data_IF_530466553687
#
_entry.id   IF_530466553687
#
_cell.length_a   1.000
_cell.length_b   1.000
_cell.length_c   1.000
_cell.angle_alpha   90.00
_cell.angle_beta   90.00
_cell.angle_gamma   90.00
#
_symmetry.space_group_name_H-M   'P 1'
#
loop_
_entity.id
_entity.type
_entity.pdbx_description
1 polymer ?
#
# COMPACT_ATOMS: atom_id res chain seq x y z
N UNK A 1 4.92 -0.38 5.15
CA UNK A 1 4.30 -1.27 5.48
C UNK A 1 2.90 -2.08 4.84
N UNK A 2 2.92 -3.46 5.15
CA UNK A 2 1.60 -3.64 3.97
C UNK A 2 0.73 -4.00 5.52
N UNK A 3 -1.18 -3.62 4.89
CA UNK A 3 -2.13 -3.72 5.92
C UNK A 3 -1.90 -4.88 7.09
N UNK A 4 -1.65 -6.13 6.38
CA UNK A 4 -1.52 -7.19 6.84
C UNK A 4 -0.33 -7.44 8.22
N UNK A 5 0.57 -6.91 8.14
CA UNK A 5 1.45 -6.93 8.91
C UNK A 5 1.23 -5.30 10.01
N UNK A 6 0.60 -4.51 9.73
CA UNK A 6 -0.42 -3.75 10.75
C UNK A 6 -1.39 -4.41 11.40
N UNK A 7 -2.15 -5.47 11.07
CA UNK A 7 -2.97 -6.14 11.44
C UNK A 7 -2.39 -7.71 12.07
N UNK A 8 -1.22 -7.48 12.67
CA UNK A 8 -0.24 -8.65 13.40
C UNK A 8 -0.87 -8.63 14.97
N UNK A 9 -0.85 -7.32 14.83
CA UNK A 9 -1.19 -6.88 16.32
C UNK A 9 -2.86 -6.93 17.04
N UNK A 10 -3.14 -7.22 15.76
CA UNK A 10 -5.43 -8.12 15.80
C UNK A 10 -5.11 -9.78 15.67
N UNK A 11 -4.45 -10.43 14.55
CA UNK A 11 -4.78 -11.44 13.93
C UNK A 11 -3.36 -12.29 13.77
N UNK A 12 -2.55 -12.06 14.24
CA UNK A 12 -1.25 -12.88 13.57
C UNK A 12 -1.18 -13.24 11.97
N UNK A 13 -0.03 -13.30 11.90
CA UNK A 13 0.01 -14.26 10.10
C UNK A 13 0.41 -12.87 9.43
N UNK A 14 1.34 -12.52 8.54
CA UNK A 14 1.76 -11.62 7.42
C UNK A 14 2.60 -13.46 6.52
N UNK A 15 2.48 -12.82 5.35
CA UNK A 15 3.56 -13.43 4.42
C UNK A 15 4.33 -13.10 3.60
N UNK A 16 5.23 -13.51 2.75
CA UNK A 16 6.14 -12.82 1.85
C UNK A 16 5.92 -12.15 0.77
N UNK A 17 4.28 -11.90 0.67
CA UNK A 17 3.21 -10.90 0.41
C UNK A 17 3.43 -9.30 0.64
N UNK A 18 3.70 -9.62 1.84
CA UNK A 18 3.66 -7.79 2.49
C UNK A 18 5.35 -7.18 1.46
N UNK A 19 6.01 -7.95 1.15
CA UNK A 19 7.29 -7.32 0.05
C UNK A 19 6.51 -6.94 -0.64
N UNK A 20 6.02 -7.52 -1.32
CA UNK A 20 5.11 -7.05 -2.71
C UNK A 20 4.46 -6.26 -2.53
N UNK A 21 3.58 -5.69 -1.54
CA UNK A 21 2.84 -4.19 -1.11
C UNK A 21 4.00 -3.00 -1.00
N UNK A 22 5.12 -4.03 -0.12
CA UNK A 22 6.06 -2.34 0.24
C UNK A 22 6.72 -2.24 -0.99
N UNK A 23 7.18 -2.78 -2.21
CA UNK A 23 7.48 -2.48 -3.37
C UNK A 23 6.66 -1.74 -4.04
N UNK A 24 4.92 -2.37 -3.88
CA UNK A 24 4.39 -1.07 -4.47
C UNK A 24 4.05 0.30 -4.26
N UNK A 25 4.36 0.79 -3.01
CA UNK A 25 4.36 1.75 -2.02
C UNK A 25 5.84 2.42 -2.14
N UNK A 26 7.33 1.63 -2.65
CA UNK A 26 8.00 1.85 -3.35
C UNK A 26 8.20 2.84 -4.64
N UNK A 27 7.14 2.01 -5.38
CA UNK A 27 7.40 2.21 -6.72
C UNK A 27 6.48 3.68 -6.82
N UNK A 28 5.58 4.05 -5.87
CA UNK A 28 4.72 5.49 -5.73
C UNK A 28 5.50 6.35 -5.07
N UNK A 29 6.52 6.08 -4.42
CA UNK A 29 7.68 6.82 -3.15
C UNK A 29 8.71 7.46 -4.73
N UNK A 30 9.25 6.28 -5.47
CA UNK A 30 9.83 7.07 -6.76
C UNK A 30 9.31 8.08 -7.44
N UNK A 31 8.09 7.68 -7.86
CA UNK A 31 7.27 8.75 -8.79
C UNK A 31 6.95 9.55 -7.75
N UNK A 32 6.93 10.10 -6.68
CA UNK A 32 6.30 11.42 -6.00
C UNK A 32 7.20 11.54 -4.99
N UNK A 33 8.06 11.30 -4.93
CA UNK A 33 9.19 11.52 -4.01
C UNK A 33 8.93 11.76 -2.48
N UNK A 34 7.88 10.39 -2.24
CA UNK A 34 7.29 10.74 -0.83
C UNK A 34 5.95 9.55 -0.54
N UNK A 35 6.54 8.54 0.28
CA UNK A 35 5.12 7.18 -0.10
C UNK A 35 3.64 8.13 0.39
N UNK A 36 2.65 7.37 -0.17
CA UNK A 36 1.41 7.71 0.62
C UNK A 36 1.42 8.10 1.89
N UNK A 37 0.27 8.59 2.42
CA UNK A 37 0.07 9.18 3.83
C UNK A 37 1.19 9.86 4.37
N UNK A 38 2.59 9.96 4.04
CA UNK A 38 3.54 10.70 4.58
C UNK A 38 3.41 11.91 5.43
N UNK A 39 2.45 12.67 5.48
CA UNK A 39 2.55 13.60 6.60
C UNK A 39 1.35 13.09 7.55
N UNK A 40 1.08 12.36 7.31
CA UNK A 40 -0.10 11.36 8.50
C UNK A 40 1.02 10.81 9.82
N UNK A 41 0.97 10.76 10.70
CA UNK A 41 1.06 10.39 12.22
C UNK A 41 1.48 8.83 11.75
N UNK A 42 2.30 8.08 12.18
CA UNK A 42 3.03 6.78 12.04
C UNK A 42 1.69 6.10 12.65
N UNK A 43 1.36 6.28 13.69
CA UNK A 43 0.05 5.28 14.61
C UNK A 43 -1.42 5.70 13.91
N UNK A 44 -1.40 6.51 13.06
CA UNK A 44 -2.69 6.66 12.53
C UNK A 44 -2.86 5.98 11.69
N UNK A 45 -1.25 5.97 10.66
CA UNK A 45 -1.69 5.50 9.36
C UNK A 45 -1.95 3.99 9.62
N UNK A 46 -0.79 3.14 10.63
CA UNK A 46 -1.67 1.64 10.88
C UNK A 46 -2.81 1.85 11.28
N UNK A 47 -3.89 2.90 12.22
CA UNK A 47 -5.05 2.29 12.65
C UNK A 47 -6.16 2.34 11.01
N UNK A 48 -5.94 3.61 10.31
CA UNK A 48 -5.77 3.59 8.83
C UNK A 48 -6.14 1.98 8.37
N UNK A 49 -5.06 1.61 8.06
CA UNK A 49 -4.61 0.27 7.64
C UNK A 49 -5.66 -0.98 7.98
N UNK A 50 -5.81 -0.97 9.37
CA UNK A 50 -6.75 -1.94 9.76
C UNK A 50 -8.08 -1.91 9.35
N UNK A 51 -8.53 -0.58 8.57
CA UNK A 51 -10.11 -0.83 8.68
C UNK A 51 -10.38 -1.07 7.51
N UNK A 52 -12.05 -1.73 7.41
CA UNK A 52 -12.81 -2.50 6.78
C UNK A 52 -12.94 -1.68 5.21
N UNK A 53 -13.04 -0.26 5.45
CA UNK A 53 -12.95 0.54 4.02
C UNK A 53 -11.96 1.20 3.22
N UNK A 54 -10.44 0.55 4.42
CA UNK A 54 -8.92 1.54 3.74
C UNK A 54 -8.82 0.74 2.05
N UNK A 55 -8.68 1.99 1.42
CA UNK A 55 -8.61 1.66 0.21
C UNK A 55 -6.96 1.66 -0.02
N UNK A 56 -6.64 0.63 -1.35
CA UNK A 56 -4.99 1.22 -1.41
C UNK A 56 -4.56 2.13 -2.19
N UNK A 57 -3.44 2.54 -1.81
CA UNK A 57 -2.42 3.71 -3.00
C UNK A 57 -2.92 3.80 -4.44
N UNK A 58 -2.90 5.09 -5.00
CA UNK A 58 -3.14 4.70 -6.15
C UNK A 58 -1.67 6.26 -6.67
N UNK A 59 -1.13 6.33 -7.65
CA UNK A 59 -0.93 7.36 -8.42
C UNK A 59 -1.67 8.51 -8.60
N UNK A 60 -0.88 10.03 -7.92
CA UNK A 60 -1.88 11.22 -8.14
C UNK A 60 -2.44 11.57 -9.38
N UNK A 61 -1.33 11.37 -10.24
CA UNK A 61 -1.06 11.79 -11.52
C UNK A 61 -1.84 10.89 -12.61
N UNK A 62 -3.06 10.92 -12.96
CA UNK A 62 -3.22 10.08 -13.88
C UNK A 62 -2.73 9.78 -15.69
N UNK A 63 -2.27 10.71 -16.03
CA UNK A 63 -1.62 11.56 -17.31
C UNK A 63 -0.36 11.45 -17.24
N UNK A 64 0.38 11.37 -16.33
CA UNK A 64 2.04 11.46 -16.24
C UNK A 64 2.18 10.02 -16.59
N UNK A 65 1.64 8.99 -16.44
CA UNK A 65 2.33 7.43 -16.01
C UNK A 65 1.76 6.88 -16.82
N UNK A 66 2.23 5.25 -17.28
CA UNK A 66 1.89 4.37 -18.53
C UNK A 66 0.39 3.52 -17.80
N UNK A 67 -0.68 3.52 -18.67
CA UNK A 67 -1.44 2.52 -17.91
C UNK A 67 -0.91 0.86 -17.38
N UNK A 68 0.49 0.41 -17.90
CA UNK A 68 0.56 -0.45 -17.56
C UNK A 68 1.12 -0.45 -16.24
N UNK A 69 1.81 0.80 -15.86
CA UNK A 69 2.66 1.29 -14.29
C UNK A 69 1.27 1.12 -13.29
N UNK A 70 0.16 2.00 -13.71
CA UNK A 70 -0.92 1.98 -13.07
C UNK A 70 -1.75 0.94 -12.35
N UNK A 71 -1.49 -0.01 -13.96
CA UNK A 71 -1.67 -1.56 -13.60
C UNK A 71 -0.74 -2.45 -12.56
N UNK A 72 0.68 -2.14 -12.39
CA UNK A 72 1.51 -2.59 -11.70
C UNK A 72 1.01 -2.50 -10.09
N UNK A 73 0.90 -1.35 -9.62
CA UNK A 73 0.52 -0.43 -8.72
C UNK A 73 -0.40 -0.49 -8.11
N UNK A 74 -1.27 -1.14 -8.71
CA UNK A 74 -2.88 -1.59 -8.67
C UNK A 74 -2.41 -3.38 -7.90
N UNK A 75 -2.00 -3.88 -8.61
CA UNK A 75 -1.61 -5.46 -8.34
C UNK A 75 -1.32 -5.55 -7.59
N UNK A 76 0.30 -4.24 -7.09
CA UNK A 76 1.11 -4.49 -6.24
C UNK A 76 0.28 -4.65 -4.66
N UNK A 77 -0.27 -3.13 -4.57
CA UNK A 77 -1.58 -3.11 -3.67
C UNK A 77 -2.44 -3.57 -3.58
N UNK A 78 -2.63 -5.12 -3.87
CA UNK A 78 -4.12 -5.90 -3.45
C UNK A 78 -4.30 -5.97 -1.63
N UNK A 79 -5.13 -5.57 -1.32
CA UNK A 79 -5.42 -5.78 0.24
C UNK A 79 -5.55 -7.09 0.78
N UNK A 80 -5.48 -8.43 -0.50
CA UNK A 80 -6.10 -9.37 -0.16
C UNK A 80 -4.81 -10.35 -0.72
N UNK A 81 -3.99 -10.98 0.53
CA UNK A 81 -2.76 -12.51 0.03
C UNK A 81 -3.16 -12.97 -0.33
N UNK A 82 -4.58 -13.67 -0.47
CA UNK A 82 -5.62 -14.92 -0.77
C UNK A 82 -6.06 -14.98 -2.25
N UNK A 83 -5.68 -13.38 -2.99
CA UNK A 83 -5.71 -13.28 -4.48
C UNK A 83 -5.09 -13.17 -5.31
#
# INVERSE_FOLDING_TARGET
MAPEVAAVALKGGYNKLCDIWSLGITAIELAELQPPLFDVHPLRVLFLMTKSGYQPPRLKEKGKWSAAFHIFVKVTLTKSAKK
#
